data_IF_997462718020
#
_entry.id   IF_997462718020
#
_cell.length_a   1.000
_cell.length_b   1.000
_cell.length_c   1.000
_cell.angle_alpha   90.00
_cell.angle_beta   90.00
_cell.angle_gamma   90.00
#
_symmetry.space_group_name_H-M   'P 1'
#
loop_
_entity.id
_entity.type
_entity.pdbx_description
1 polymer ?
#
# COMPACT_ATOMS: atom_id res chain seq x y z
N UNK A 1 -24.09 15.94 -19.66
CA UNK A 1 -23.47 14.68 -18.34
C UNK A 1 -22.15 15.42 -18.14
N UNK A 2 -21.67 15.91 -17.26
CA UNK A 2 -20.51 16.51 -16.89
C UNK A 2 -19.60 15.55 -15.85
N UNK A 3 -18.68 14.81 -16.08
CA UNK A 3 -18.26 13.77 -15.69
C UNK A 3 -16.68 14.46 -14.72
N UNK A 4 -16.88 15.45 -13.07
CA UNK A 4 -16.42 15.71 -11.81
C UNK A 4 -14.95 14.40 -11.96
N UNK A 5 -14.01 15.14 -12.68
CA UNK A 5 -12.59 14.19 -11.93
C UNK A 5 -12.84 14.15 -10.67
N UNK A 6 -13.20 13.48 -9.90
CA UNK A 6 -12.45 13.25 -8.22
C UNK A 6 -11.08 13.92 -8.21
N UNK A 7 -10.87 15.16 -7.25
CA UNK A 7 -9.30 15.28 -6.90
C UNK A 7 -8.89 14.55 -6.37
N UNK A 8 -7.91 13.38 -6.95
CA UNK A 8 -6.96 12.62 -6.12
C UNK A 8 -6.18 13.31 -5.30
N UNK A 9 -6.44 13.22 -3.90
CA UNK A 9 -5.85 13.37 -2.31
C UNK A 9 -4.23 13.11 -2.16
N UNK A 10 -3.48 14.12 -2.00
CA UNK A 10 -2.03 13.60 -2.52
C UNK A 10 -1.28 12.37 -1.61
N UNK A 11 -2.32 12.33 -0.23
CA UNK A 11 -1.98 11.47 0.36
C UNK A 11 -1.94 10.11 -0.09
N UNK A 12 -2.75 9.82 -0.55
CA UNK A 12 -2.91 8.49 -1.43
C UNK A 12 -1.90 7.98 -2.51
N UNK A 13 -1.06 8.91 -3.21
CA UNK A 13 0.09 8.49 -3.84
C UNK A 13 0.96 8.84 -3.26
N UNK A 14 1.34 9.20 -1.59
CA UNK A 14 2.65 9.26 -1.23
C UNK A 14 3.28 7.72 -1.26
N UNK A 15 4.77 7.67 -1.37
CA UNK A 15 5.42 5.91 -0.74
C UNK A 15 5.73 5.87 0.17
N UNK A 16 5.24 4.61 0.92
CA UNK A 16 5.51 3.88 1.98
C UNK A 16 6.47 4.64 2.94
N UNK A 17 7.54 5.48 2.93
CA UNK A 17 8.80 5.53 3.53
C UNK A 17 8.18 7.08 3.75
N UNK A 18 7.75 7.53 2.63
CA UNK A 18 7.60 8.98 3.01
C UNK A 18 6.03 9.14 3.78
N UNK A 19 4.99 8.37 4.01
CA UNK A 19 4.22 8.03 5.13
C UNK A 19 4.70 7.72 6.43
N UNK A 20 5.66 7.01 6.09
CA UNK A 20 6.54 6.81 7.68
C UNK A 20 7.42 7.46 8.30
N UNK A 21 7.78 8.41 7.67
CA UNK A 21 8.80 9.77 8.02
C UNK A 21 7.79 10.74 8.55
N UNK A 22 6.59 10.97 7.51
CA UNK A 22 5.79 11.97 8.30
C UNK A 22 5.31 11.06 9.33
N UNK A 23 4.63 10.24 9.60
CA UNK A 23 4.31 9.81 10.78
C UNK A 23 4.76 10.12 11.83
N UNK A 24 6.09 9.73 11.46
CA UNK A 24 7.40 9.79 12.95
C UNK A 24 7.33 11.49 13.33
N UNK A 25 7.70 12.21 12.14
CA UNK A 25 7.58 13.70 12.72
C UNK A 25 6.50 14.16 13.27
N UNK A 26 5.13 13.55 12.87
CA UNK A 26 3.76 14.00 14.10
C UNK A 26 3.92 13.47 15.05
N UNK A 27 4.09 12.53 15.54
CA UNK A 27 4.58 11.76 17.13
C UNK A 27 5.76 12.12 18.09
N UNK A 28 6.74 12.77 17.31
CA UNK A 28 7.86 13.05 17.36
C UNK A 28 7.30 14.46 18.12
N UNK A 29 6.47 15.50 17.30
CA UNK A 29 5.96 16.88 17.45
C UNK A 29 4.77 16.41 18.98
N UNK A 30 3.41 15.58 18.93
CA UNK A 30 2.91 15.14 19.84
C UNK A 30 3.06 14.93 21.14
N UNK A 31 4.42 14.06 20.86
CA UNK A 31 5.44 14.05 22.52
C UNK A 31 6.20 14.87 23.29
N UNK A 32 6.49 15.80 22.25
CA UNK A 32 6.88 17.23 22.98
C UNK A 32 6.16 18.09 23.76
N UNK A 33 4.67 18.03 23.39
CA UNK A 33 3.50 18.36 24.37
C UNK A 33 3.56 19.94 24.60
N UNK A 34 4.35 20.86 23.71
CA UNK A 34 4.32 21.85 23.34
C UNK A 34 3.66 22.54 22.32
N UNK A 35 2.81 21.97 22.10
CA UNK A 35 1.68 22.24 20.82
C UNK A 35 0.22 23.05 21.40
N UNK A 36 -0.36 23.95 21.11
CA UNK A 36 -1.89 24.47 21.59
C UNK A 36 -2.73 22.72 21.25
N UNK A 37 -3.91 23.06 21.87
CA UNK A 37 -4.87 21.97 21.75
C UNK A 37 -5.41 21.88 20.51
N UNK A 38 -5.29 23.42 19.75
CA UNK A 38 -6.16 22.60 18.60
C UNK A 38 -5.31 22.33 17.75
N UNK A 39 -3.94 23.02 17.51
CA UNK A 39 -2.86 22.10 16.55
C UNK A 39 -2.56 20.42 17.05
N UNK A 40 -2.65 20.17 18.26
CA UNK A 40 -2.29 18.92 18.75
C UNK A 40 -3.26 18.09 17.84
N UNK A 41 -4.86 18.29 18.25
CA UNK A 41 -5.80 17.69 17.72
C UNK A 41 -5.37 17.58 15.72
N UNK A 42 -5.26 18.27 15.58
CA UNK A 42 -4.82 18.78 14.01
C UNK A 42 -3.69 17.75 13.71
N UNK A 43 -2.45 17.76 14.27
CA UNK A 43 -1.29 16.50 14.33
C UNK A 43 -2.21 15.39 14.76
N UNK A 44 -2.78 15.29 15.60
CA UNK A 44 -3.44 13.88 15.86
C UNK A 44 -4.05 12.98 14.78
N UNK A 45 -5.44 13.96 14.27
CA UNK A 45 -5.71 13.59 12.70
C UNK A 45 -5.14 13.11 11.87
N UNK A 46 -4.09 13.80 11.55
CA UNK A 46 -2.78 13.48 10.27
C UNK A 46 -2.32 12.20 10.73
N UNK A 47 -1.67 12.17 11.89
CA UNK A 47 -1.02 11.01 12.45
C UNK A 47 -1.99 9.45 12.15
N UNK A 48 -3.47 9.61 12.43
CA UNK A 48 -4.62 8.91 12.44
C UNK A 48 -4.40 8.74 10.75
N UNK A 49 -4.34 9.20 9.66
CA UNK A 49 -4.49 9.71 8.07
C UNK A 49 -3.40 8.82 7.70
N UNK A 50 -2.25 9.15 8.25
CA UNK A 50 -0.58 8.49 8.03
C UNK A 50 -0.76 7.03 7.90
N UNK A 51 -1.25 6.15 9.11
CA UNK A 51 -1.26 5.44 10.12
C UNK A 51 -2.17 4.56 9.20
N UNK A 52 -3.49 5.12 8.25
CA UNK A 52 -4.77 4.52 7.63
C UNK A 52 -3.87 4.20 6.20
N UNK A 53 -3.47 5.24 5.71
CA UNK A 53 -2.53 5.28 4.87
C UNK A 53 -1.33 3.77 4.60
N UNK A 54 -0.62 3.91 5.68
CA UNK A 54 0.58 2.75 5.63
C UNK A 54 0.08 1.72 6.07
N UNK A 55 -0.73 1.42 6.04
CA UNK A 55 -1.82 0.00 6.97
C UNK A 55 -2.32 -0.54 4.53
N UNK A 56 -2.94 0.68 4.19
CA UNK A 56 -3.29 0.25 2.94
C UNK A 56 -2.15 -0.02 2.28
N UNK A 57 -0.74 0.52 2.49
CA UNK A 57 0.28 0.23 1.46
C UNK A 57 0.60 -0.58 1.60
N UNK A 58 1.07 -1.71 3.08
CA UNK A 58 1.31 -2.99 3.01
C UNK A 58 -0.32 -4.05 2.76
N UNK A 59 -1.28 -3.98 2.91
CA UNK A 59 -1.85 -4.71 2.47
C UNK A 59 -2.21 -4.64 1.04
N UNK A 60 -2.05 -3.26 -0.11
CA UNK A 60 -1.66 -3.88 -1.06
C UNK A 60 -0.37 -4.77 -1.73
N UNK A 61 0.85 -4.46 -1.08
CA UNK A 61 2.46 -4.90 -1.14
C UNK A 61 1.86 -6.44 -1.14
N UNK A 62 1.46 -6.98 0.30
CA UNK A 62 0.36 -8.42 0.61
C UNK A 62 -0.10 -9.08 -0.24
N UNK A 63 -1.03 -8.51 -1.16
CA UNK A 63 -1.70 -9.08 -2.17
C UNK A 63 -1.12 -9.00 -3.06
N UNK A 64 0.05 -8.36 -3.75
CA UNK A 64 0.60 -8.27 -4.98
C UNK A 64 2.12 -9.42 -4.73
N UNK A 65 2.41 -10.01 -3.58
CA UNK A 65 2.98 -11.38 -3.26
C UNK A 65 2.51 -12.02 -3.41
N UNK A 66 1.03 -12.19 -2.91
CA UNK A 66 -0.01 -13.46 -3.07
C UNK A 66 -0.03 -14.10 -4.46
N UNK A 67 -0.53 -12.66 -5.12
CA UNK A 67 -0.74 -12.78 -6.42
C UNK A 67 0.54 -13.92 -7.36
N UNK A 68 1.52 -13.52 -7.00
CA UNK A 68 3.37 -13.74 -7.73
C UNK A 68 3.30 -15.23 -6.61
N UNK A 69 2.69 -15.36 -5.97
CA UNK A 69 3.31 -16.94 -5.63
C UNK A 69 2.52 -18.02 -6.06
N UNK A 70 0.98 -17.45 -6.13
CA UNK A 70 -0.11 -18.27 -6.69
C UNK A 70 0.48 -18.77 -8.58
N UNK A 71 0.60 -17.92 -8.99
CA UNK A 71 1.03 -17.40 -10.30
C UNK A 71 2.15 -18.14 -10.50
N UNK A 72 3.00 -18.49 -9.31
CA UNK A 72 4.00 -19.51 -9.80
C UNK A 72 3.99 -20.70 -9.30
N UNK A 73 2.68 -21.24 -8.53
CA UNK A 73 2.08 -22.70 -8.76
C UNK A 73 1.35 -22.99 -9.87
N UNK A 74 0.87 -21.98 -10.68
CA UNK A 74 0.13 -22.05 -12.11
C UNK A 74 1.19 -23.14 -12.98
N UNK A 75 2.50 -22.08 -12.46
CA UNK A 75 3.34 -22.97 -13.85
C UNK A 75 3.79 -24.31 -13.54
N UNK A 76 2.89 -25.21 -13.27
CA UNK A 76 2.62 -26.69 -12.80
C UNK A 76 2.65 -27.20 -14.91
N UNK A 77 3.80 -27.47 -14.98
CA UNK A 77 4.12 -28.48 -16.31
C UNK A 77 2.70 -29.41 -16.55
N UNK A 78 1.70 -28.92 -17.47
CA UNK A 78 1.03 -30.29 -17.88
C UNK A 78 2.27 -31.34 -18.39
N UNK A 79 2.22 -32.32 -18.54
CA UNK A 79 2.62 -33.41 -19.27
C UNK A 79 2.70 -33.47 -20.90
N UNK A 80 3.47 -33.29 -20.78
CA UNK A 80 4.06 -33.06 -22.35
C UNK A 80 3.70 -34.34 -22.75
N UNK A 81 2.34 -34.55 -23.80
CA UNK A 81 1.85 -35.17 -24.26
C UNK A 81 3.18 -36.27 -25.31
N UNK A 82 3.92 -37.10 -24.64
CA UNK A 82 5.24 -37.48 -24.98
C UNK A 82 4.54 -38.73 -26.63
N UNK A 83 3.35 -38.06 -27.23
CA UNK A 83 2.52 -38.98 -28.40
C UNK A 83 3.37 -38.57 -29.76
N UNK A 84 4.39 -37.27 -29.58
CA UNK A 84 4.73 -37.31 -30.91
C UNK A 84 5.56 -37.21 -31.05
N UNK A 85 6.72 -38.26 -30.20
CA UNK A 85 7.89 -38.83 -30.66
C UNK A 85 7.82 -40.29 -31.02
N UNK A 86 7.89 -40.69 -32.22
CA UNK A 86 7.71 -41.70 -33.09
C UNK A 86 7.21 -41.85 -34.90
N UNK A 87 7.83 -41.10 -35.57
CA UNK A 87 8.08 -41.26 -37.07
C UNK A 87 8.41 -42.74 -37.06
N UNK A 88 7.87 -43.66 -37.36
CA UNK A 88 7.90 -44.57 -38.31
C UNK A 88 7.75 -45.92 -38.18
#
# INVERSE_FOLDING_TARGET
MGKSKGRANPAEEAPFEQVMERLQTVVEQLEQGDLPLEESLAMFEEGVRLSRTGAKRLDEAERRVEELLAAGDELQTSPLDESEAGEQ
#
